data_IF_695574955874
#
_entry.id   IF_695574955874
#
_cell.length_a   1.000
_cell.length_b   1.000
_cell.length_c   1.000
_cell.angle_alpha   90.00
_cell.angle_beta   90.00
_cell.angle_gamma   90.00
#
_symmetry.space_group_name_H-M   'P 1'
#
loop_
_entity.id
_entity.type
_entity.pdbx_description
1 polymer ?
#
# COMPACT_ATOMS: atom_id res chain seq x y z
N UNK A 1 22.86 -24.47 3.73
CA UNK A 1 24.07 -24.18 3.31
C UNK A 1 23.70 -22.65 3.78
N UNK A 2 24.63 -22.07 4.53
CA UNK A 2 24.03 -20.44 5.02
C UNK A 2 24.67 -19.45 3.71
N UNK A 3 24.23 -18.07 3.10
CA UNK A 3 24.81 -17.37 2.47
C UNK A 3 25.61 -17.03 3.14
N UNK A 4 26.73 -15.95 3.14
CA UNK A 4 27.31 -14.89 3.56
C UNK A 4 27.05 -13.80 3.76
N UNK A 5 26.58 -13.28 5.25
CA UNK A 5 26.19 -12.30 5.65
C UNK A 5 26.18 -10.92 4.99
N UNK A 6 27.09 -10.24 4.61
CA UNK A 6 27.57 -9.56 3.80
C UNK A 6 26.53 -9.24 2.50
N UNK A 7 26.25 -10.39 1.75
CA UNK A 7 25.73 -10.69 0.61
C UNK A 7 24.46 -10.32 0.77
N UNK A 8 23.45 -11.02 1.86
CA UNK A 8 22.44 -10.38 2.85
C UNK A 8 22.14 -9.05 2.49
N UNK A 9 22.84 -8.34 3.65
CA UNK A 9 22.89 -7.05 3.68
C UNK A 9 23.05 -6.50 2.73
N UNK A 10 24.35 -6.48 1.66
CA UNK A 10 23.86 -5.61 0.55
C UNK A 10 22.46 -5.78 -0.37
N UNK A 11 21.78 -7.08 -0.91
CA UNK A 11 21.10 -7.07 -0.92
C UNK A 11 19.33 -6.40 -0.25
N UNK A 12 19.88 -6.66 0.52
CA UNK A 12 18.41 -5.88 1.60
C UNK A 12 19.07 -3.91 1.16
N UNK A 13 20.04 -3.96 1.49
CA UNK A 13 20.57 -2.21 0.83
C UNK A 13 19.91 -1.73 0.09
N UNK A 14 19.80 -2.61 -1.32
CA UNK A 14 19.29 -2.05 -2.78
C UNK A 14 18.13 -1.75 -2.93
N UNK A 15 17.62 -3.17 -1.81
CA UNK A 15 15.82 -2.93 -1.74
C UNK A 15 15.57 -1.30 -0.80
N UNK A 16 16.30 -1.27 0.26
CA UNK A 16 16.28 0.27 0.82
C UNK A 16 16.62 1.15 -0.03
N UNK A 17 17.61 0.96 -0.93
CA UNK A 17 17.78 1.62 -1.56
C UNK A 17 16.62 2.10 -3.06
N UNK A 18 15.98 1.16 -3.16
CA UNK A 18 15.28 1.55 -4.26
C UNK A 18 13.28 2.18 -4.17
N UNK A 19 13.46 2.16 -2.57
CA UNK A 19 12.11 2.49 -2.01
C UNK A 19 12.55 3.88 -1.53
N UNK A 20 13.52 4.56 -1.35
CA UNK A 20 13.87 5.54 -0.75
C UNK A 20 14.87 6.62 -1.85
N UNK A 21 15.44 6.05 -2.58
CA UNK A 21 16.11 7.32 -3.32
C UNK A 21 15.34 7.70 -4.29
N UNK A 22 15.99 8.88 -4.64
CA UNK A 22 15.00 10.13 -5.48
C UNK A 22 16.03 10.10 -6.68
N UNK A 23 16.00 9.98 -7.86
CA UNK A 23 16.47 10.70 -9.04
C UNK A 23 17.67 11.88 -8.63
N UNK A 24 17.80 12.83 -8.05
CA UNK A 24 18.62 13.48 -7.46
C UNK A 24 19.05 12.76 -6.87
N UNK A 25 20.67 12.97 -7.10
CA UNK A 25 21.42 12.83 -6.25
C UNK A 25 21.99 13.59 -4.54
N UNK A 26 21.20 14.12 -4.49
CA UNK A 26 22.29 15.42 -3.44
C UNK A 26 21.99 14.88 -2.15
N UNK A 27 20.50 14.72 -1.20
CA UNK A 27 20.74 14.03 -0.49
C UNK A 27 19.14 12.67 -0.22
N UNK A 28 19.92 11.57 0.50
CA UNK A 28 19.48 10.31 0.87
C UNK A 28 18.73 10.00 2.19
N UNK A 29 17.35 10.43 1.79
CA UNK A 29 17.13 9.93 3.16
C UNK A 29 16.00 8.42 3.45
N UNK A 30 16.61 7.72 4.12
CA UNK A 30 16.12 6.28 4.93
C UNK A 30 15.50 6.70 5.91
N UNK A 31 13.87 6.89 5.59
CA UNK A 31 12.99 7.51 6.46
C UNK A 31 12.57 6.35 7.34
N UNK A 32 12.72 5.10 7.14
CA UNK A 32 12.60 4.20 7.77
C UNK A 32 13.47 2.57 7.63
N UNK A 33 13.64 1.89 8.76
CA UNK A 33 14.68 0.80 8.65
C UNK A 33 14.42 -0.27 8.07
N UNK A 34 15.16 -1.05 6.90
CA UNK A 34 14.45 -1.96 6.25
C UNK A 34 13.51 -3.40 7.41
N UNK A 35 14.97 -3.38 8.40
CA UNK A 35 14.24 -4.49 9.43
C UNK A 35 12.69 -3.96 10.22
N UNK A 36 12.24 -2.72 10.09
CA UNK A 36 10.77 -2.45 10.59
C UNK A 36 9.91 -2.19 9.34
N UNK A 37 10.43 -1.94 7.91
CA UNK A 37 9.89 -1.83 6.62
C UNK A 37 8.97 -3.70 6.81
N UNK A 38 10.19 -4.58 6.90
CA UNK A 38 9.99 -6.41 6.55
C UNK A 38 8.62 -6.82 7.64
N UNK A 39 8.36 -5.84 9.04
CA UNK A 39 7.59 -6.18 9.59
C UNK A 39 5.82 -6.79 8.50
N UNK A 40 5.38 -7.59 9.13
CA UNK A 40 3.86 -7.40 8.87
C UNK A 40 2.92 -6.01 8.86
N UNK A 41 2.01 -5.56 7.57
CA UNK A 41 1.37 -4.59 7.22
C UNK A 41 0.67 -4.50 8.60
N UNK A 42 0.25 -5.15 9.23
CA UNK A 42 -0.63 -5.18 10.88
C UNK A 42 0.28 -4.90 11.89
N UNK A 43 1.49 -5.15 11.83
CA UNK A 43 2.90 -4.60 12.79
C UNK A 43 3.60 -3.23 12.45
N UNK A 44 2.50 -2.41 11.55
CA UNK A 44 3.20 -1.14 11.04
C UNK A 44 4.94 -0.98 9.80
N UNK A 45 4.32 -2.32 9.53
CA UNK A 45 5.59 -2.91 8.22
C UNK A 45 4.99 -2.23 6.66
N UNK A 46 5.82 -2.92 5.63
CA UNK A 46 5.01 -3.05 4.71
C UNK A 46 4.78 -4.63 4.06
N UNK A 47 5.00 -5.24 4.85
CA UNK A 47 4.93 -7.20 4.37
C UNK A 47 5.93 -7.65 3.95
N UNK A 48 7.18 -6.80 3.49
CA UNK A 48 8.29 -7.43 3.41
C UNK A 48 9.01 -8.82 3.72
N UNK A 49 9.63 -9.52 3.15
CA UNK A 49 10.46 -10.65 4.10
C UNK A 49 11.97 -10.02 3.64
N UNK A 50 12.27 -10.12 5.57
CA UNK A 50 13.76 -9.93 5.37
C UNK A 50 14.65 -11.48 5.17
N UNK A 51 15.73 -11.66 4.19
CA UNK A 51 16.31 -12.67 3.29
C UNK A 51 16.65 -13.59 4.68
N UNK A 52 17.27 -12.55 6.10
CA UNK A 52 17.95 -13.48 6.58
C UNK A 52 17.05 -14.17 7.75
N UNK A 53 15.74 -14.15 7.57
CA UNK A 53 14.65 -14.49 8.15
C UNK A 53 14.11 -16.00 7.23
N UNK A 54 14.14 -15.64 6.21
CA UNK A 54 14.27 -16.67 4.87
C UNK A 54 15.01 -17.60 5.38
N UNK A 55 16.36 -17.19 4.79
CA UNK A 55 17.29 -18.07 5.45
C UNK A 55 17.21 -19.14 6.28
N UNK A 56 17.02 -18.25 7.57
CA UNK A 56 17.10 -19.62 8.61
C UNK A 56 15.77 -20.45 8.74
N UNK A 57 14.22 -20.00 8.03
CA UNK A 57 13.09 -20.28 7.79
C UNK A 57 13.35 -21.82 6.92
N UNK A 58 13.93 -21.61 5.41
CA UNK A 58 14.24 -22.50 5.03
C UNK A 58 15.28 -23.51 5.54
N UNK A 59 16.30 -23.20 6.38
CA UNK A 59 17.24 -24.12 6.76
C UNK A 59 15.96 -25.10 8.06
N UNK A 60 15.33 -24.45 8.82
CA UNK A 60 14.21 -25.41 9.52
C UNK A 60 13.70 -26.50 8.94
N UNK A 61 13.08 -25.71 7.23
CA UNK A 61 12.39 -26.84 6.47
C UNK A 61 13.15 -27.72 5.84
N UNK A 62 14.37 -27.55 5.16
CA UNK A 62 15.44 -28.63 5.06
C UNK A 62 15.57 -29.54 5.93
N UNK A 63 16.03 -29.28 7.48
CA UNK A 63 16.16 -29.65 8.53
C UNK A 63 15.04 -30.98 8.99
N UNK A 64 14.13 -30.05 8.56
CA UNK A 64 12.25 -30.58 8.78
C UNK A 64 12.32 -31.67 8.11
N UNK A 65 12.51 -31.53 6.88
CA UNK A 65 12.70 -32.74 5.65
C UNK A 65 13.72 -33.80 5.91
N UNK A 66 14.99 -33.79 6.09
CA UNK A 66 15.97 -34.58 6.36
C UNK A 66 15.64 -35.14 7.50
N UNK A 67 14.80 -35.18 8.19
CA UNK A 67 14.33 -35.74 9.32
C UNK A 67 13.23 -36.74 9.20
N UNK A 68 11.74 -36.19 8.42
CA UNK A 68 11.09 -36.95 8.18
C UNK A 68 10.68 -38.14 6.88
N UNK A 69 11.52 -37.26 5.54
CA UNK A 69 12.03 -38.07 4.64
C UNK A 69 13.14 -39.34 4.34
N UNK A 70 12.65 -39.71 3.53
CA UNK A 70 13.56 -41.23 3.35
C UNK A 70 14.26 -40.84 2.37
N UNK A 71 14.75 -39.82 1.92
CA UNK A 71 15.16 -39.57 0.32
C UNK A 71 16.91 -40.22 1.06
N UNK A 72 17.16 -40.47 -0.47
CA UNK A 72 18.76 -40.67 -0.51
C UNK A 72 19.55 -40.23 0.20
N UNK A 73 19.61 -38.80 0.66
CA UNK A 73 20.51 -37.64 1.37
C UNK A 73 19.94 -38.15 2.80
N UNK A 74 19.04 -38.18 3.01
CA UNK A 74 18.29 -38.19 4.37
C UNK A 74 18.97 -40.00 4.84
N UNK A 75 19.07 -40.87 4.29
CA UNK A 75 19.78 -41.93 4.37
C UNK A 75 21.18 -41.73 4.88
N UNK A 76 21.65 -41.16 3.67
CA UNK A 76 22.99 -41.00 4.03
C UNK A 76 23.59 -40.05 5.30
N UNK A 77 23.05 -39.41 5.49
CA UNK A 77 22.92 -38.51 6.45
C UNK A 77 22.90 -39.24 7.84
N UNK A 78 21.89 -40.12 7.84
CA UNK A 78 21.49 -40.65 8.97
C UNK A 78 22.66 -41.45 9.47
N UNK A 79 23.39 -42.12 8.49
CA UNK A 79 24.47 -43.37 8.62
C UNK A 79 25.55 -42.59 9.40
N UNK A 80 25.66 -41.85 9.45
CA UNK A 80 26.65 -40.58 10.21
C UNK A 80 26.63 -40.28 11.68
N UNK A 81 25.17 -41.26 11.91
CA UNK A 81 24.75 -40.60 13.49
C UNK A 81 24.23 -41.86 13.79
N UNK A 82 24.50 -42.38 15.24
CA UNK A 82 23.49 -43.66 15.60
C UNK A 82 22.07 -43.06 16.28
N UNK A 83 21.28 -44.19 15.97
CA UNK A 83 20.29 -43.76 16.40
C UNK A 83 19.21 -45.26 17.14
N UNK A 84 19.01 -45.37 18.67
CA UNK A 84 19.07 -46.54 18.96
C UNK A 84 17.38 -46.81 18.49
N UNK A 85 17.33 -48.13 17.82
CA UNK A 85 16.34 -48.83 17.52
C UNK A 85 15.33 -48.88 18.99
N UNK A 86 14.08 -48.80 18.69
CA UNK A 86 13.02 -49.59 19.38
C UNK A 86 11.58 -49.09 19.91
N UNK A 87 11.31 -47.70 19.62
CA UNK A 87 9.98 -46.87 18.92
C UNK A 87 10.20 -46.00 17.50
N UNK A 88 9.46 -46.35 16.94
CA UNK A 88 9.71 -45.20 15.65
C UNK A 88 9.38 -44.11 16.23
N UNK A 89 10.42 -43.12 16.16
CA UNK A 89 10.29 -41.81 16.70
C UNK A 89 9.21 -41.11 15.48
N UNK A 90 7.98 -40.48 15.83
CA UNK A 90 7.39 -39.32 14.85
C UNK A 90 8.00 -37.96 15.43
N UNK A 91 8.15 -36.91 14.20
CA UNK A 91 8.78 -35.79 14.50
C UNK A 91 7.82 -34.94 13.95
N UNK A 92 7.08 -34.07 15.04
CA UNK A 92 5.78 -33.60 15.46
C UNK A 92 6.92 -32.01 15.67
N UNK A 93 5.76 -31.11 14.61
CA UNK A 93 6.27 -29.62 14.32
C UNK A 93 5.26 -29.33 15.53
N UNK A 94 5.26 -28.44 16.43
CA UNK A 94 4.84 -27.98 17.54
C UNK A 94 4.33 -26.61 17.52
N UNK A 95 4.62 -25.92 16.44
CA UNK A 95 3.92 -24.84 16.03
C UNK A 95 2.98 -24.81 15.61
N UNK A 96 2.52 -26.31 15.09
CA UNK A 96 0.76 -26.42 14.32
C UNK A 96 0.14 -27.52 15.27
N UNK A 97 -1.05 -27.05 15.26
CA UNK A 97 -2.12 -27.86 15.81
C UNK A 97 -2.12 -29.78 15.43
N UNK A 98 -2.01 -30.07 14.39
CA UNK A 98 -1.71 -31.00 13.53
C UNK A 98 -0.24 -31.63 13.38
N UNK A 99 0.25 -31.03 13.89
CA UNK A 99 1.77 -31.46 14.03
C UNK A 99 2.65 -31.23 12.75
N UNK A 100 2.45 -30.67 11.99
CA UNK A 100 2.62 -30.91 10.28
C UNK A 100 3.66 -29.63 10.13
N UNK A 101 4.80 -29.79 9.47
CA UNK A 101 5.87 -28.30 9.22
C UNK A 101 5.48 -27.28 8.01
N UNK A 102 4.76 -26.20 8.50
CA UNK A 102 4.31 -25.09 7.60
C UNK A 102 4.91 -23.91 7.49
N UNK A 103 5.73 -23.24 6.18
CA UNK A 103 7.00 -22.46 6.16
C UNK A 103 6.59 -21.35 6.76
N UNK A 104 5.45 -21.05 6.80
CA UNK A 104 4.38 -19.73 7.57
C UNK A 104 4.85 -20.30 9.17
N UNK A 105 5.09 -20.85 9.61
CA UNK A 105 4.41 -21.11 11.29
C UNK A 105 5.78 -20.89 11.68
N UNK A 106 6.51 -21.76 11.07
CA UNK A 106 8.71 -21.35 11.32
C UNK A 106 9.31 -20.06 10.71
N UNK A 107 8.26 -19.42 9.88
CA UNK A 107 9.03 -18.16 9.75
C UNK A 107 8.46 -17.04 10.88
N UNK A 108 7.37 -17.70 11.26
CA UNK A 108 6.59 -16.55 12.51
C UNK A 108 7.83 -16.86 13.55
N UNK A 109 8.49 -18.19 13.57
CA UNK A 109 8.81 -18.54 15.03
C UNK A 109 10.34 -17.60 15.09
N UNK A 110 11.28 -17.18 13.91
CA UNK A 110 12.14 -16.82 13.88
C UNK A 110 11.84 -15.09 13.41
N UNK A 111 11.18 -14.64 12.58
CA UNK A 111 11.30 -12.84 12.80
C UNK A 111 11.09 -12.63 14.27
N UNK A 112 11.43 -11.25 13.82
CA UNK A 112 10.90 -10.13 15.03
C UNK A 112 9.86 -9.92 14.81
N UNK A 113 8.72 -9.95 15.96
CA UNK A 113 7.84 -9.39 16.11
C UNK A 113 7.43 -8.06 16.50
N UNK A 114 6.36 -7.69 16.22
CA UNK A 114 5.51 -6.37 16.86
C UNK A 114 3.92 -5.86 17.40
N UNK A 115 3.66 -5.33 18.43
CA UNK A 115 2.63 -4.81 18.32
C UNK A 115 1.90 -4.75 16.97
N UNK A 116 0.60 -5.83 16.74
CA UNK A 116 -0.47 -5.46 15.50
C UNK A 116 -1.32 -4.40 16.54
N UNK A 117 -1.16 -3.33 15.23
CA UNK A 117 -2.34 -2.34 15.29
C UNK A 117 -3.44 -2.60 14.43
N UNK A 118 -4.98 -2.33 14.43
CA UNK A 118 -5.92 -2.41 14.06
C UNK A 118 -6.11 -1.51 12.72
N UNK A 119 -5.49 -0.15 13.16
CA UNK A 119 -5.56 1.31 12.17
C UNK A 119 -4.83 0.37 11.12
N UNK A 120 -4.37 -0.54 10.86
CA UNK A 120 -3.38 -0.61 9.18
C UNK A 120 -4.08 -1.68 8.91
N UNK A 121 -4.83 -2.52 9.58
CA UNK A 121 -5.45 -3.02 8.96
C UNK A 121 -6.71 -2.07 7.73
N UNK A 122 -6.90 -0.74 8.47
CA UNK A 122 -7.69 -0.34 7.58
C UNK A 122 -7.56 0.45 6.51
N UNK A 123 -6.33 1.24 6.66
CA UNK A 123 -5.21 1.43 5.68
C UNK A 123 -4.51 0.87 4.22
N UNK A 124 -4.46 -0.71 4.99
CA UNK A 124 -4.41 -1.71 3.57
C UNK A 124 -5.48 -2.04 3.24
N UNK A 125 -6.62 -1.51 3.27
CA UNK A 125 -7.93 -2.48 2.61
C UNK A 125 -7.88 -1.91 0.95
N UNK A 126 -8.36 -2.89 0.29
CA UNK A 126 -7.69 -3.55 -0.98
C UNK A 126 -9.15 -2.35 -1.63
N UNK A 127 -10.32 -1.47 -0.74
CA UNK A 127 -10.84 -0.04 -1.69
C UNK A 127 -10.00 0.68 -1.34
N UNK A 128 -8.44 0.72 -0.79
CA UNK A 128 -8.20 2.13 -1.10
C UNK A 128 -7.24 1.90 -1.93
N UNK A 129 -6.93 2.83 -2.99
CA UNK A 129 -5.87 2.91 -3.56
C UNK A 129 -4.44 2.86 -2.84
N UNK A 130 -3.37 2.26 -3.56
CA UNK A 130 -2.18 1.50 -3.00
C UNK A 130 -1.48 2.93 -2.67
N UNK A 131 -1.56 4.21 -3.67
CA UNK A 131 -0.41 4.86 -3.29
C UNK A 131 -1.18 5.87 -2.25
N UNK A 132 -2.51 6.20 -1.91
CA UNK A 132 -3.25 6.31 -0.71
C UNK A 132 -3.14 5.40 0.54
N UNK A 133 -2.97 4.01 0.63
CA UNK A 133 -2.75 3.21 1.78
C UNK A 133 -1.12 3.56 2.18
N UNK A 134 -0.28 3.72 1.30
CA UNK A 134 0.76 4.08 1.33
C UNK A 134 1.42 5.82 2.16
N UNK A 135 0.09 6.32 1.78
CA UNK A 135 0.57 8.15 2.26
C UNK A 135 0.25 7.73 3.53
N UNK A 136 -1.14 7.14 3.91
CA UNK A 136 -1.52 6.88 5.21
C UNK A 136 -1.13 6.08 6.17
N UNK A 137 -0.43 4.71 5.71
CA UNK A 137 0.40 4.22 6.40
C UNK A 137 1.57 5.12 7.01
N UNK A 138 2.35 6.29 5.52
CA UNK A 138 3.55 7.22 6.23
C UNK A 138 3.00 7.78 7.18
N UNK A 139 2.00 8.58 7.15
CA UNK A 139 1.20 9.53 7.80
C UNK A 139 1.51 8.54 9.43
N UNK A 140 1.07 7.46 8.98
CA UNK A 140 0.57 7.02 10.69
C UNK A 140 2.06 6.45 11.36
N UNK A 141 2.67 6.49 10.65
CA UNK A 141 4.77 6.14 11.17
C UNK A 141 5.14 7.28 10.93
N UNK A 142 4.50 8.47 11.26
CA UNK A 142 5.36 9.86 11.53
C UNK A 142 6.20 9.94 10.09
N UNK A 143 6.15 9.59 9.06
CA UNK A 143 7.31 10.13 7.95
C UNK A 143 6.87 11.06 7.06
N UNK A 144 6.03 11.74 7.24
CA UNK A 144 5.30 12.75 5.99
C UNK A 144 6.41 13.63 7.00
N UNK A 145 7.16 14.56 5.38
CA UNK A 145 8.41 15.47 5.44
C UNK A 145 7.63 17.02 6.00
N UNK A 146 6.68 16.84 6.99
CA UNK A 146 6.47 18.13 8.01
C UNK A 146 7.26 18.89 8.42
N UNK A 147 7.40 20.09 8.45
CA UNK A 147 8.60 21.14 8.61
C UNK A 147 9.39 20.22 10.18
N UNK A 148 8.68 20.28 11.60
CA UNK A 148 8.85 19.59 12.73
C UNK A 148 9.86 18.09 12.50
N UNK A 149 9.43 17.47 11.68
CA UNK A 149 9.75 15.81 10.86
C UNK A 149 11.19 16.38 10.54
N UNK A 150 11.28 17.17 9.40
CA UNK A 150 12.29 17.46 8.81
C UNK A 150 13.74 17.76 10.17
N UNK A 151 13.19 19.01 10.34
CA UNK A 151 13.89 19.49 11.63
C UNK A 151 14.53 18.09 12.86
N UNK A 152 13.89 17.27 13.04
CA UNK A 152 14.03 16.35 14.12
C UNK A 152 14.91 15.44 13.20
N UNK A 153 14.59 15.12 11.90
CA UNK A 153 15.05 13.79 11.83
C UNK A 153 16.48 14.00 10.33
N UNK A 154 16.34 15.40 10.19
CA UNK A 154 17.52 15.78 9.50
C UNK A 154 18.78 16.77 10.25
N UNK A 155 17.84 17.25 10.89
CA UNK A 155 18.66 18.25 11.78
C UNK A 155 19.04 19.79 10.74
N UNK A 156 18.19 19.79 9.96
CA UNK A 156 17.67 20.97 9.42
C UNK A 156 16.87 22.15 9.96
N UNK A 157 17.48 23.23 10.58
CA UNK A 157 17.02 24.32 11.25
C UNK A 157 16.47 25.30 10.68
N UNK A 158 15.13 24.76 10.11
CA UNK A 158 14.35 25.64 9.32
C UNK A 158 13.05 26.57 10.41
N UNK A 159 12.55 27.81 10.10
CA UNK A 159 11.47 28.32 10.99
C UNK A 159 10.43 27.52 10.82
N UNK A 160 9.64 26.46 11.27
CA UNK A 160 8.69 25.86 11.16
C UNK A 160 7.35 26.83 11.34
N UNK A 161 6.32 27.33 10.00
CA UNK A 161 4.99 27.71 10.22
C UNK A 161 4.07 27.57 9.21
N UNK A 162 3.05 27.00 9.54
CA UNK A 162 1.85 26.11 8.71
C UNK A 162 1.61 27.71 7.62
N UNK A 163 1.25 27.77 6.68
CA UNK A 163 0.76 28.47 5.94
C UNK A 163 -0.39 28.45 5.62
N UNK A 164 -1.35 28.40 6.35
CA UNK A 164 -2.97 28.20 6.45
C UNK A 164 -3.06 29.23 8.15
N UNK A 165 -2.38 29.14 8.84
CA UNK A 165 -2.63 29.52 10.13
C UNK A 165 -1.54 30.23 10.70
N UNK A 166 -0.06 30.08 10.08
CA UNK A 166 1.17 30.01 10.62
C UNK A 166 1.66 29.74 11.97
N UNK A 167 0.41 29.12 12.74
CA UNK A 167 1.16 28.17 13.82
C UNK A 167 2.59 26.96 13.33
N UNK A 168 3.16 26.58 14.36
CA UNK A 168 3.88 25.57 14.23
C UNK A 168 3.47 24.14 12.80
N UNK A 169 3.91 23.98 11.68
CA UNK A 169 3.84 22.90 10.94
C UNK A 169 4.30 21.22 11.63
N UNK A 170 3.21 20.83 11.96
CA UNK A 170 3.20 19.55 12.70
C UNK A 170 2.07 18.53 11.80
N UNK A 171 2.38 17.19 12.05
CA UNK A 171 1.68 16.26 11.54
C UNK A 171 0.34 16.17 12.21
N UNK A 172 -0.04 16.38 13.11
CA UNK A 172 -1.33 16.55 14.05
C UNK A 172 -2.06 18.28 13.43
N UNK A 173 -1.02 19.09 13.62
CA UNK A 173 -1.81 20.60 13.02
C UNK A 173 -1.92 20.57 11.87
N UNK A 174 -1.35 20.07 10.89
CA UNK A 174 -1.73 20.08 9.54
C UNK A 174 -2.88 19.00 9.23
N UNK A 175 -3.03 18.00 9.52
CA UNK A 175 -4.28 17.01 9.49
C UNK A 175 -5.16 16.69 9.91
N UNK A 176 -5.42 17.69 11.62
CA UNK A 176 -6.17 17.45 12.30
C UNK A 176 -6.62 18.95 13.02
N UNK A 177 -5.85 19.50 13.49
CA UNK A 177 -6.05 20.63 14.36
C UNK A 177 -6.41 22.00 13.30
N UNK A 178 -5.61 22.27 12.10
CA UNK A 178 -5.94 23.36 11.16
C UNK A 178 -7.10 23.80 10.67
N UNK A 179 -7.13 25.12 10.72
CA UNK A 179 -8.52 25.48 10.42
C UNK A 179 -9.20 24.80 9.28
N UNK A 180 -7.92 24.62 8.43
CA UNK A 180 -8.38 23.97 6.97
C UNK A 180 -8.73 22.56 6.99
N UNK A 181 -7.79 21.95 7.84
CA UNK A 181 -8.53 20.51 8.14
C UNK A 181 -9.50 20.20 8.76
N UNK A 182 -9.92 20.70 9.88
CA UNK A 182 -11.05 20.88 10.74
C UNK A 182 -11.82 21.05 9.78
N UNK A 183 -12.04 22.01 8.91
CA UNK A 183 -13.20 22.37 7.92
C UNK A 183 -13.26 20.94 6.96
N UNK A 184 -12.49 20.53 6.49
CA UNK A 184 -12.59 19.40 5.80
C UNK A 184 -13.22 18.44 6.21
N UNK A 185 -12.55 17.91 7.75
CA UNK A 185 -12.95 16.80 8.75
C UNK A 185 -14.19 17.28 8.93
N UNK A 186 -15.19 18.05 9.15
CA UNK A 186 -16.66 18.43 9.48
C UNK A 186 -17.35 17.93 8.24
N UNK A 187 -17.17 19.05 6.93
CA UNK A 187 -17.70 18.60 5.79
C UNK A 187 -17.80 17.33 5.34
N UNK A 188 -16.58 16.32 5.16
CA UNK A 188 -16.79 15.06 5.14
C UNK A 188 -17.94 13.94 6.21
N UNK A 189 -17.52 14.72 7.47
CA UNK A 189 -18.27 13.80 8.66
C UNK A 189 -19.60 14.30 8.56
N UNK A 190 -20.17 15.35 8.33
CA UNK A 190 -21.53 15.31 7.73
C UNK A 190 -22.31 14.80 6.84
N UNK A 191 -21.29 14.82 5.58
CA UNK A 191 -22.04 13.98 4.65
C UNK A 191 -21.78 12.52 4.39
N UNK A 192 -20.76 11.74 5.71
CA UNK A 192 -21.39 10.45 6.00
C UNK A 192 -21.79 10.11 6.90
N UNK A 193 -22.06 10.82 7.86
CA UNK A 193 -22.58 10.96 9.36
C UNK A 193 -21.54 10.22 10.56
N UNK A 194 -20.42 10.75 9.71
CA UNK A 194 -19.39 10.52 11.05
C UNK A 194 -19.43 10.90 12.29
N UNK A 195 -19.26 10.78 13.62
CA UNK A 195 -19.39 11.16 14.99
C UNK A 195 -17.61 11.42 14.62
N UNK A 196 -17.16 12.98 15.05
CA UNK A 196 -15.86 13.13 14.94
C UNK A 196 -15.66 13.29 16.60
N UNK A 197 -14.96 11.86 17.27
CA UNK A 197 -14.52 12.22 18.60
C UNK A 197 -13.47 13.03 18.96
N UNK A 198 -13.74 13.38 20.12
CA UNK A 198 -13.04 14.86 21.00
C UNK A 198 -11.64 14.22 20.80
N UNK A 199 -11.14 13.71 20.50
CA UNK A 199 -9.31 12.62 20.82
C UNK A 199 -8.98 13.53 19.74
N UNK A 200 -7.64 13.67 20.18
CA UNK A 200 -6.18 13.70 19.75
C UNK A 200 -5.50 13.13 18.90
N UNK A 201 -4.99 12.94 17.20
CA UNK A 201 -4.45 11.96 16.76
C UNK A 201 -5.07 11.44 15.73
N UNK A 202 -4.52 11.55 14.40
CA UNK A 202 -5.45 10.89 13.38
C UNK A 202 -5.57 9.64 13.15
N UNK A 203 -5.13 8.46 14.01
CA UNK A 203 -5.36 7.34 14.13
C UNK A 203 -7.14 7.24 14.81
N UNK A 204 -7.50 8.26 15.07
CA UNK A 204 -8.64 8.56 16.14
C UNK A 204 -10.12 8.79 15.06
N UNK A 205 -9.21 9.51 14.25
CA UNK A 205 -10.66 9.79 12.86
C UNK A 205 -10.73 8.70 11.97
N UNK A 206 -10.08 7.68 11.95
CA UNK A 206 -9.54 6.48 11.48
C UNK A 206 -10.57 5.64 11.79
N UNK A 207 -10.54 5.85 12.74
CA UNK A 207 -11.43 4.77 14.05
C UNK A 207 -12.73 5.46 14.22
N UNK A 208 -13.11 6.80 14.05
CA UNK A 208 -14.15 7.08 13.99
C UNK A 208 -15.03 6.92 12.40
N UNK A 209 -14.27 7.02 11.77
CA UNK A 209 -14.85 6.34 10.41
C UNK A 209 -14.51 5.29 10.37
N UNK A 210 -14.18 4.23 10.89
CA UNK A 210 -14.25 2.48 10.63
C UNK A 210 -15.26 2.11 11.23
N UNK A 211 -16.19 3.01 12.57
CA UNK A 211 -16.95 2.60 13.71
C UNK A 211 -18.34 3.18 12.85
N UNK A 212 -18.63 4.47 12.52
CA UNK A 212 -19.84 5.20 12.32
C UNK A 212 -19.94 4.23 10.96
N UNK A 213 -19.14 4.03 9.74
CA UNK A 213 -19.35 3.20 8.88
C UNK A 213 -20.43 1.81 9.11
N UNK A 214 -19.98 1.10 10.56
CA UNK A 214 -20.22 -0.06 10.80
C UNK A 214 -22.36 0.05 12.01
N UNK A 215 -22.02 0.94 11.77
CA UNK A 215 -23.62 1.65 12.97
C UNK A 215 -24.77 1.16 11.76
N UNK A 216 -24.32 1.80 11.16
CA UNK A 216 -25.29 2.06 9.40
C UNK A 216 -25.56 0.59 9.02
N UNK A 217 -24.37 -0.17 9.11
CA UNK A 217 -24.81 -1.58 8.37
C UNK A 217 -25.52 -2.44 9.47
N UNK A 218 -25.98 -2.12 10.49
CA UNK A 218 -26.92 -3.06 11.55
C UNK A 218 -28.13 -2.07 12.40
N UNK A 219 -28.25 -0.76 11.82
CA UNK A 219 -29.67 -0.39 12.20
C UNK A 219 -30.23 0.92 11.71
N UNK A 220 -30.45 1.50 10.96
CA UNK A 220 -31.26 2.55 11.05
C UNK A 220 -32.22 2.89 9.59
N UNK A 221 -33.54 3.69 9.96
CA UNK A 221 -34.29 3.55 9.19
C UNK A 221 -34.44 4.52 7.95
N UNK A 222 -35.32 4.88 6.97
CA UNK A 222 -34.89 5.66 5.64
C UNK A 222 -34.79 6.68 5.71
N UNK A 223 -35.90 7.60 6.58
CA UNK A 223 -36.39 8.84 6.48
C UNK A 223 -35.34 9.99 6.22
N UNK A 224 -34.78 10.39 5.80
CA UNK A 224 -33.44 11.70 5.97
C UNK A 224 -32.47 11.83 4.77
N UNK A 225 -32.98 11.32 3.13
CA UNK A 225 -32.14 12.07 2.11
C UNK A 225 -32.74 12.60 0.96
N UNK A 226 -33.79 12.98 1.40
CA UNK A 226 -34.53 13.96 0.53
C UNK A 226 -34.25 15.21 0.21
N UNK A 227 -33.39 15.95 1.22
CA UNK A 227 -32.96 17.36 1.59
C UNK A 227 -31.69 18.25 0.48
N UNK A 228 -30.90 17.15 0.02
CA UNK A 228 -29.47 17.51 -0.73
C UNK A 228 -30.06 18.10 -1.87
N UNK A 229 -29.42 19.87 -2.29
CA UNK A 229 -29.78 20.51 -3.32
C UNK A 229 -29.01 19.89 -4.64
N UNK A 230 -29.52 19.71 -5.92
CA UNK A 230 -29.07 19.15 -7.08
C UNK A 230 -27.34 19.57 -7.77
N UNK A 231 -27.17 20.49 -6.86
CA UNK A 231 -26.29 20.54 -7.96
C UNK A 231 -24.94 19.83 -7.11
N UNK A 232 -25.21 19.20 -6.37
CA UNK A 232 -24.18 18.41 -5.72
C UNK A 232 -24.23 17.07 -6.43
N UNK A 233 -25.16 16.75 -7.15
CA UNK A 233 -26.10 15.43 -7.41
C UNK A 233 -25.20 15.10 -8.90
N UNK A 234 -24.53 15.61 -9.76
CA UNK A 234 -23.73 15.45 -10.83
C UNK A 234 -22.52 14.48 -10.90
N UNK A 235 -21.87 15.44 -9.66
CA UNK A 235 -20.06 14.88 -9.16
C UNK A 235 -20.36 14.02 -8.01
N UNK A 236 -21.61 13.48 -7.64
CA UNK A 236 -21.60 12.68 -6.13
C UNK A 236 -22.66 11.62 -6.01
N UNK A 237 -23.66 11.50 -7.56
CA UNK A 237 -24.19 10.73 -7.19
C UNK A 237 -24.00 9.34 -7.02
N UNK A 238 -22.59 8.87 -7.68
CA UNK A 238 -22.01 7.93 -7.58
C UNK A 238 -21.85 7.16 -5.63
N UNK A 239 -21.99 8.15 -4.71
CA UNK A 239 -21.56 7.88 -3.78
C UNK A 239 -22.74 7.98 -2.62
N UNK A 240 -24.19 8.06 -3.14
CA UNK A 240 -25.42 8.09 -2.41
C UNK A 240 -26.16 6.71 -2.63
N UNK A 241 -25.69 5.84 -2.97
CA UNK A 241 -26.67 4.59 -2.70
C UNK A 241 -26.43 3.39 -3.63
N UNK A 242 -25.39 2.78 -3.10
CA UNK A 242 -24.30 2.45 -3.60
C UNK A 242 -24.73 0.61 -3.87
N UNK A 243 -25.96 0.12 -3.04
CA UNK A 243 -26.42 -1.17 -3.19
C UNK A 243 -28.08 -1.11 -4.10
N UNK A 244 -28.62 0.16 -4.05
CA UNK A 244 -29.98 -0.35 -4.75
C UNK A 244 -29.39 0.82 -6.42
N UNK A 245 -28.64 1.65 -6.73
CA UNK A 245 -28.88 1.94 -8.00
C UNK A 245 -27.79 0.98 -8.67
N UNK A 246 -27.12 -0.09 -7.95
CA UNK A 246 -26.13 -1.03 -8.86
C UNK A 246 -27.17 -1.56 -9.71
N UNK A 247 -28.15 -2.23 -9.29
CA UNK A 247 -29.03 -3.26 -9.47
C UNK A 247 -29.75 -2.86 -11.38
N UNK A 248 -29.96 -1.26 -11.22
CA UNK A 248 -30.70 -1.05 -12.68
C UNK A 248 -29.95 -0.68 -13.70
N UNK A 249 -29.14 -0.11 -13.92
CA UNK A 249 -28.00 0.74 -14.84
C UNK A 249 -27.02 0.38 -15.45
N UNK A 250 -26.65 -0.99 -14.91
CA UNK A 250 -25.70 -1.61 -16.34
C UNK A 250 -24.62 -0.83 -16.00
N UNK A 251 -23.59 -0.27 -14.93
CA UNK A 251 -22.20 0.46 -15.61
C UNK A 251 -21.21 -0.03 -14.50
N UNK A 252 -20.49 -0.33 -14.85
CA UNK A 252 -19.31 -1.55 -13.92
C UNK A 252 -18.04 -0.67 -13.15
N UNK A 253 -18.39 0.05 -12.97
CA UNK A 253 -17.01 1.44 -11.92
C UNK A 253 -18.03 1.56 -10.44
N UNK A 254 -19.02 1.20 -10.06
CA UNK A 254 -19.55 0.47 -8.82
C UNK A 254 -19.39 -0.51 -8.18
N UNK A 255 -18.34 -0.86 -8.74
CA UNK A 255 -17.56 -2.63 -8.26
C UNK A 255 -17.62 -3.05 -7.39
N UNK A 256 -16.92 -2.05 -6.32
CA UNK A 256 -16.13 -2.79 -5.07
C UNK A 256 -16.39 -2.63 -3.67
N UNK A 257 -18.04 -2.13 -3.48
CA UNK A 257 -18.98 -2.48 -2.60
C UNK A 257 -19.39 -4.05 -2.62
N UNK A 258 -19.07 -4.66 -3.77
CA UNK A 258 -19.43 -6.31 -3.60
C UNK A 258 -18.11 -7.07 -4.53
N UNK A 259 -18.44 -8.31 -3.90
CA UNK A 259 -17.72 -9.45 -3.88
C UNK A 259 -16.30 -9.36 -2.70
N UNK A 260 -16.61 -10.04 -1.76
CA UNK A 260 -16.11 -11.08 -1.85
C UNK A 260 -15.19 -11.79 -2.71
N UNK A 261 -13.51 -11.13 -2.17
CA UNK A 261 -12.27 -11.65 -2.86
C UNK A 261 -11.68 -12.66 -2.29
N UNK A 262 -11.95 -13.69 -3.12
CA UNK A 262 -10.91 -14.69 -2.96
C UNK A 262 -9.10 -13.83 -3.72
N UNK A 263 -8.48 -14.50 -2.51
CA UNK A 263 -6.81 -13.88 -2.81
C UNK A 263 -6.62 -12.63 -4.11
N UNK A 264 -5.60 -11.81 -3.80
CA UNK A 264 -5.61 -10.68 -4.53
C UNK A 264 -4.85 -11.42 -6.10
N UNK A 265 -5.57 -11.25 -7.39
CA UNK A 265 -4.94 -12.18 -8.69
C UNK A 265 -3.19 -11.73 -8.32
N UNK A 266 -2.65 -12.79 -8.86
CA UNK A 266 -1.22 -13.15 -8.78
C UNK A 266 -0.55 -11.51 -9.88
N UNK A 267 -0.06 -11.34 -9.61
CA UNK A 267 0.57 -10.17 -9.86
C UNK A 267 0.78 -10.42 -12.02
N UNK A 268 -0.04 -9.42 -12.33
CA UNK A 268 -0.13 -9.82 -14.07
C UNK A 268 1.26 -9.13 -14.58
N UNK A 269 1.95 -9.69 -15.19
CA UNK A 269 3.09 -9.23 -15.77
C UNK A 269 2.51 -8.52 -16.85
N UNK A 270 2.23 -7.28 -17.32
CA UNK A 270 1.93 -6.57 -17.80
C UNK A 270 3.29 -6.50 -19.60
N UNK A 271 3.17 -7.44 -20.41
CA UNK A 271 4.12 -7.03 -21.60
C UNK A 271 3.24 -6.38 -22.48
N UNK A 272 3.97 -5.59 -23.62
CA UNK A 272 3.99 -5.53 -24.66
C UNK A 272 3.87 -6.13 -25.53
N UNK A 273 2.55 -6.37 -26.40
CA UNK A 273 2.09 -6.78 -27.28
C UNK A 273 1.67 -5.81 -28.50
N UNK A 274 2.42 -6.56 -29.83
CA UNK A 274 1.77 -6.08 -30.74
C UNK A 274 0.08 -5.71 -30.91
N UNK A 275 -0.37 -4.29 -31.99
CA UNK A 275 -1.75 -4.46 -32.43
C UNK A 275 -2.08 -5.93 -32.88
N UNK A 276 -3.70 -6.26 -33.20
CA UNK A 276 -4.09 -6.88 -34.33
C UNK A 276 -3.47 -6.39 -35.47
N UNK A 277 -3.89 -7.58 -36.68
CA UNK A 277 -3.89 -7.23 -38.06
C UNK A 277 -4.84 -6.09 -38.04
N UNK A 278 -4.95 -5.27 -39.06
CA UNK A 278 -5.45 -4.07 -39.70
C UNK A 278 -5.70 -3.36 -38.50
N UNK A 279 -5.00 -2.85 -37.42
CA UNK A 279 -5.09 -2.17 -36.39
C UNK A 279 -3.92 -1.36 -36.43
N UNK A 280 -3.57 -0.15 -35.59
CA UNK A 280 -3.28 0.67 -35.04
C UNK A 280 -2.82 0.98 -33.41
N UNK A 281 -1.87 0.77 -32.68
CA UNK A 281 -1.57 0.95 -31.65
C UNK A 281 -0.86 2.22 -31.44
N UNK A 282 -1.41 3.27 -31.01
CA UNK A 282 -1.14 4.50 -30.10
C UNK A 282 -0.57 4.85 -28.75
N UNK A 283 0.64 4.79 -28.34
CA UNK A 283 1.22 4.89 -27.30
C UNK A 283 1.67 6.33 -27.06
N UNK A 284 0.73 7.33 -26.34
CA UNK A 284 0.84 8.74 -25.79
C UNK A 284 1.43 8.83 -24.47
N UNK A 285 2.26 9.78 -24.51
CA UNK A 285 2.42 10.19 -23.02
C UNK A 285 2.79 11.57 -22.87
N UNK A 286 2.56 12.01 -21.26
CA UNK A 286 2.80 13.45 -21.41
C UNK A 286 3.53 14.11 -20.05
N UNK A 287 3.90 15.30 -20.36
CA UNK A 287 4.90 16.06 -19.46
C UNK A 287 4.24 17.42 -19.24
N UNK A 288 4.20 17.49 -17.69
CA UNK A 288 4.00 18.75 -17.18
C UNK A 288 5.72 19.22 -16.36
N UNK A 289 6.03 20.31 -16.83
CA UNK A 289 7.86 20.80 -16.48
C UNK A 289 6.85 22.56 -16.13
N UNK A 290 7.26 23.22 -14.88
CA UNK A 290 7.34 24.43 -14.91
C UNK A 290 6.33 25.01 -14.91
N UNK A 291 5.25 24.50 -15.19
CA UNK A 291 3.70 24.72 -15.85
C UNK A 291 3.21 25.09 -17.02
N UNK A 292 4.57 24.07 -17.80
CA UNK A 292 4.18 23.93 -19.56
C UNK A 292 3.75 22.50 -19.70
N UNK A 293 2.91 22.53 -20.38
CA UNK A 293 2.51 20.86 -20.58
C UNK A 293 3.19 20.80 -22.25
N UNK A 294 3.40 19.32 -22.10
CA UNK A 294 3.93 18.80 -23.54
C UNK A 294 3.10 17.58 -23.72
N UNK A 295 3.24 16.99 -24.74
CA UNK A 295 2.76 15.64 -24.88
C UNK A 295 3.49 15.06 -26.65
N UNK A 296 3.35 13.73 -26.63
CA UNK A 296 3.57 12.87 -27.42
C UNK A 296 2.76 11.65 -27.25
N UNK A 297 3.30 11.14 -28.85
CA UNK A 297 3.20 9.52 -28.79
C UNK A 297 3.43 9.02 -30.11
N UNK A 298 3.51 7.92 -30.13
CA UNK A 298 4.03 6.76 -31.59
C UNK A 298 2.72 5.68 -31.66
N UNK A 299 2.71 6.26 -33.28
CA UNK A 299 1.60 5.17 -33.74
C UNK A 299 2.79 3.83 -34.31
N UNK A 300 1.88 2.71 -34.25
CA UNK A 300 2.39 1.16 -34.53
C UNK A 300 1.74 0.68 -35.46
N UNK A 301 1.94 -0.27 -36.46
CA UNK A 301 1.23 -0.88 -37.29
C UNK A 301 1.32 -2.74 -36.51
N UNK A 302 0.31 -3.42 -36.70
CA UNK A 302 -0.07 -4.71 -36.26
C UNK A 302 1.44 -5.56 -36.43
N UNK A 303 2.62 -5.51 -36.98
CA UNK A 303 4.07 -5.70 -37.09
C UNK A 303 4.55 -4.86 -36.00
N UNK A 304 4.17 -4.08 -35.24
CA UNK A 304 4.63 -3.31 -33.86
C UNK A 304 5.92 -2.34 -34.66
N UNK A 305 6.14 -2.21 -35.57
CA UNK A 305 6.85 -1.08 -36.17
C UNK A 305 6.15 0.41 -36.31
N UNK A 306 7.18 1.55 -36.13
CA UNK A 306 6.63 2.74 -35.56
C UNK A 306 6.40 2.89 -36.91
N UNK A 307 4.92 3.78 -37.40
CA UNK A 307 4.64 4.22 -38.55
C UNK A 307 4.82 6.16 -38.61
N UNK A 308 4.86 6.56 -37.40
CA UNK A 308 4.97 7.95 -37.04
C UNK A 308 4.71 7.89 -35.80
N UNK A 309 5.81 9.39 -35.28
CA UNK A 309 5.89 10.05 -33.94
C UNK A 309 5.33 11.34 -33.91
N UNK A 310 4.27 11.67 -32.93
CA UNK A 310 4.19 12.89 -32.90
C UNK A 310 4.31 13.85 -32.13
N UNK A 311 4.82 14.63 -31.74
CA UNK A 311 5.09 15.59 -30.38
C UNK A 311 3.85 16.70 -30.63
N UNK A 312 2.98 17.35 -29.49
CA UNK A 312 2.36 18.56 -29.37
C UNK A 312 2.76 19.14 -28.30
N UNK A 313 2.63 20.91 -28.35
CA UNK A 313 3.23 21.31 -27.43
C UNK A 313 1.47 22.05 -27.32
N UNK A 314 0.95 22.30 -25.45
CA UNK A 314 -0.12 22.13 -25.16
C UNK A 314 -0.08 23.67 -24.25
N UNK A 315 0.99 24.54 -23.71
CA UNK A 315 1.06 25.59 -23.29
C UNK A 315 0.75 25.62 -21.52
N UNK A 316 0.59 26.79 -21.31
CA UNK A 316 -0.38 27.03 -19.61
C UNK A 316 -1.03 26.05 -18.95
N UNK A 317 -0.34 24.85 -18.49
CA UNK A 317 -1.57 23.87 -17.89
C UNK A 317 -0.83 23.34 -16.60
N UNK A 318 -2.06 23.09 -15.80
CA UNK A 318 -1.81 23.06 -14.45
C UNK A 318 -2.63 20.99 -14.70
N UNK A 319 -2.01 19.95 -13.41
CA UNK A 319 -2.21 18.59 -13.74
C UNK A 319 -3.59 18.28 -13.22
N UNK A 320 -4.38 19.66 -13.10
CA UNK A 320 -5.98 19.62 -12.78
C UNK A 320 -6.85 20.35 -13.68
N UNK A 321 -6.24 21.53 -14.51
CA UNK A 321 -6.88 22.43 -15.03
C UNK A 321 -6.57 22.80 -16.22
N UNK A 322 -7.71 22.76 -16.95
CA UNK A 322 -8.10 23.91 -18.39
C UNK A 322 -8.18 24.81 -18.02
N UNK A 323 -6.98 25.60 -18.40
CA UNK A 323 -7.11 27.09 -18.60
C UNK A 323 -8.74 27.43 -19.77
N UNK A 324 -9.11 27.69 -19.06
CA UNK A 324 -10.56 28.26 -20.43
C UNK A 324 -10.33 29.54 -20.71
N UNK A 325 -9.66 29.84 -21.60
CA UNK A 325 -9.42 30.89 -22.56
C UNK A 325 -9.11 30.46 -24.06
N UNK A 326 -9.79 31.14 -24.79
CA UNK A 326 -9.97 30.76 -26.90
C UNK A 326 -11.41 29.86 -27.22
N UNK A 327 -12.54 30.64 -27.12
CA UNK A 327 -12.65 31.93 -28.09
C UNK A 327 -14.01 32.55 -27.50
#
# INVERSE_FOLDING_TARGET
MKPPKAVLKKLESIFARFLWDSKDHTHRLHWKRWKDLCLPTEEGGLGFRRLQDLVDTFSLKLWWLFRSQRSLWAQFLRGIIPITPHVDDQIVWTDTSDGRFVTKSAWQLVRTESTIQAVYRMIWSSIIPTNVSFFCWRLSQGLIPVDVVIQRRIGCHIASRCQCCSAIETIQHLFIDSPTADTVWRHFADIFHITLMPFEGFQYRFQAWRFSVQKYSNGAEEDHLESLPHHFTSAYRPFISAHSLARRHGHRSAFWCLYYHPSPPPPMLVFWRTPPVGSYKINTDGCVKDGFASGGGIIRDSSGQCIRAFFSFYGDCTILGRSYELY
#
